data_IF_953705865514
#
_entry.id   IF_953705865514
#
_cell.length_a   1.000
_cell.length_b   1.000
_cell.length_c   1.000
_cell.angle_alpha   90.00
_cell.angle_beta   90.00
_cell.angle_gamma   90.00
#
_symmetry.space_group_name_H-M   'P 1'
#
loop_
_entity.id
_entity.type
_entity.pdbx_description
1 polymer ?
#
# COMPACT_ATOMS: atom_id res chain seq x y z
N UNK A 1 12.39 12.96 -22.12
CA UNK A 1 12.34 11.95 -20.82
C UNK A 1 10.81 11.27 -20.95
N UNK A 2 10.34 10.11 -21.35
CA UNK A 2 9.38 9.65 -21.54
C UNK A 2 8.44 10.20 -20.45
N UNK A 3 6.81 10.76 -21.32
CA UNK A 3 5.46 10.75 -21.26
C UNK A 3 5.20 10.00 -19.73
N UNK A 4 5.34 10.25 -18.47
CA UNK A 4 4.96 9.11 -17.63
C UNK A 4 3.39 9.50 -17.86
N UNK A 5 2.66 7.98 -17.64
CA UNK A 5 1.59 7.93 -18.52
C UNK A 5 0.80 7.61 -16.82
N UNK A 6 0.21 8.28 -16.32
CA UNK A 6 -1.03 8.60 -15.10
C UNK A 6 -1.12 6.73 -14.99
N UNK A 7 -1.36 6.34 -15.64
CA UNK A 7 -1.70 4.57 -16.21
C UNK A 7 -1.27 3.41 -15.08
N UNK A 8 0.24 4.30 -15.44
CA UNK A 8 1.81 3.52 -14.92
C UNK A 8 1.35 3.11 -13.58
N UNK A 9 1.55 4.91 -12.96
CA UNK A 9 1.25 4.91 -11.53
C UNK A 9 0.52 4.73 -10.78
N UNK A 10 -0.89 4.50 -11.64
CA UNK A 10 -2.01 3.77 -11.01
C UNK A 10 -1.25 1.97 -10.75
N UNK A 11 -0.48 1.33 -12.00
CA UNK A 11 -0.78 0.34 -11.99
C UNK A 11 0.47 -0.04 -11.24
N UNK A 12 1.63 0.64 -10.61
CA UNK A 12 2.12 0.51 -9.81
C UNK A 12 1.77 0.84 -8.00
N UNK A 13 0.51 1.97 -7.85
CA UNK A 13 0.60 1.65 -6.61
C UNK A 13 -0.62 0.78 -6.36
N UNK A 14 -1.30 0.08 -7.41
CA UNK A 14 -2.32 -1.19 -7.26
C UNK A 14 -1.24 -2.63 -7.09
N UNK A 15 -0.03 -2.26 -7.49
CA UNK A 15 0.99 -3.55 -6.85
C UNK A 15 1.61 -3.15 -5.67
N UNK A 16 1.84 -2.17 -5.38
CA UNK A 16 1.95 -1.49 -4.13
C UNK A 16 1.33 -2.17 -2.81
N UNK A 17 0.14 -1.47 -3.36
CA UNK A 17 -1.29 -2.12 -2.22
C UNK A 17 -1.34 -3.40 -2.16
N UNK A 18 -0.82 -4.04 -3.32
CA UNK A 18 -0.87 -5.60 -3.09
C UNK A 18 -0.31 -6.68 -2.59
N UNK A 19 1.07 -5.74 -2.77
CA UNK A 19 2.17 -6.48 -1.96
C UNK A 19 2.07 -6.36 -0.81
N UNK A 20 1.73 -5.40 -0.02
CA UNK A 20 1.29 -4.44 1.27
C UNK A 20 0.29 -5.54 1.81
N UNK A 21 -0.64 -5.66 0.98
CA UNK A 21 -2.04 -6.64 1.90
C UNK A 21 -1.71 -8.12 1.94
N UNK A 22 -0.96 -8.69 0.62
CA UNK A 22 -0.31 -9.96 1.24
C UNK A 22 0.73 -10.01 2.05
N UNK A 23 1.21 -9.44 2.32
CA UNK A 23 2.60 -9.46 3.32
C UNK A 23 1.70 -9.60 5.03
N UNK A 24 0.63 -8.58 5.17
CA UNK A 24 -0.21 -8.24 6.27
C UNK A 24 -0.76 -9.25 6.38
N UNK A 25 -1.38 -10.13 5.24
CA UNK A 25 -2.15 -11.75 5.71
C UNK A 25 -0.97 -12.37 6.07
N UNK A 26 0.13 -12.94 5.04
CA UNK A 26 0.95 -13.68 5.82
C UNK A 26 1.88 -13.29 7.07
N UNK A 27 1.64 -11.88 7.52
CA UNK A 27 2.39 -11.81 9.07
C UNK A 27 1.28 -12.32 10.21
N UNK A 28 -0.32 -12.36 9.88
CA UNK A 28 -1.18 -12.39 10.41
C UNK A 28 -1.31 -13.91 10.87
N UNK A 29 -0.96 -14.81 9.74
CA UNK A 29 -0.70 -16.31 8.99
C UNK A 29 -0.12 -17.03 10.11
N UNK A 30 1.20 -16.34 9.98
CA UNK A 30 2.77 -16.72 10.75
C UNK A 30 2.56 -16.16 11.93
N UNK A 31 1.64 -15.27 12.62
CA UNK A 31 1.58 -15.35 14.16
C UNK A 31 0.86 -16.17 15.08
N UNK A 32 -0.51 -16.74 13.81
CA UNK A 32 -1.34 -17.58 14.42
C UNK A 32 -1.29 -18.70 14.28
N UNK A 33 0.11 -19.25 13.50
CA UNK A 33 0.64 -20.75 13.25
C UNK A 33 1.62 -20.88 14.64
N UNK A 34 2.43 -19.27 14.98
CA UNK A 34 3.26 -19.41 16.08
C UNK A 34 2.29 -20.00 17.22
N UNK A 35 1.35 -19.52 17.58
CA UNK A 35 0.80 -19.69 18.45
C UNK A 35 -0.04 -20.86 18.74
N UNK A 36 -0.60 -21.02 17.52
CA UNK A 36 -1.28 -22.75 17.58
C UNK A 36 -0.25 -24.00 18.06
N UNK A 37 1.03 -23.86 17.53
CA UNK A 37 2.29 -24.40 17.82
C UNK A 37 2.65 -24.59 19.02
N UNK A 38 2.65 -23.43 20.22
CA UNK A 38 2.73 -23.04 21.42
C UNK A 38 1.39 -23.48 22.31
N UNK A 39 0.10 -23.02 22.13
CA UNK A 39 -0.48 -23.57 22.81
C UNK A 39 -2.03 -24.58 22.64
N UNK A 40 -1.66 -25.19 21.34
CA UNK A 40 -2.92 -25.68 20.93
C UNK A 40 -4.02 -25.19 20.21
N UNK A 41 -4.04 -24.19 20.33
CA UNK A 41 -5.39 -23.48 20.26
C UNK A 41 -5.21 -22.54 18.86
N UNK A 42 -6.10 -22.45 18.09
CA UNK A 42 -5.82 -22.06 16.92
C UNK A 42 -6.61 -20.62 16.91
N UNK A 43 -6.02 -19.16 17.81
CA UNK A 43 -6.92 -18.07 17.62
C UNK A 43 -6.89 -16.88 16.52
N UNK A 44 -7.18 -17.25 15.64
CA UNK A 44 -7.70 -16.93 14.74
C UNK A 44 -8.71 -15.61 14.19
N UNK A 45 -8.48 -14.55 14.83
CA UNK A 45 -9.93 -13.39 15.00
C UNK A 45 -9.73 -12.92 13.12
N UNK A 46 -10.33 -12.96 12.42
CA UNK A 46 -10.40 -12.39 10.94
C UNK A 46 -10.45 -11.07 11.61
N UNK A 47 -11.49 -10.77 12.26
CA UNK A 47 -12.21 -9.24 12.47
C UNK A 47 -11.32 -8.36 12.60
N UNK A 48 -10.13 -8.75 13.68
CA UNK A 48 -9.27 -7.88 14.47
C UNK A 48 -8.01 -7.61 13.63
N UNK A 49 -7.90 -9.00 12.60
CA UNK A 49 -6.70 -8.93 11.78
C UNK A 49 -6.95 -7.86 10.42
N UNK A 50 -7.82 -7.83 10.26
CA UNK A 50 -9.07 -7.38 9.32
C UNK A 50 -8.62 -5.63 9.74
N UNK A 51 -9.36 -5.37 11.01
CA UNK A 51 -9.19 -4.19 11.65
C UNK A 51 -7.76 -3.40 11.66
N UNK A 52 -6.73 -4.19 12.36
CA UNK A 52 -5.47 -3.64 12.44
C UNK A 52 -4.89 -3.63 11.30
N UNK A 53 -4.63 -4.11 10.11
CA UNK A 53 -4.43 -4.21 8.68
C UNK A 53 -5.18 -2.92 7.64
N UNK A 54 -6.76 -2.48 8.50
CA UNK A 54 -6.92 -1.54 7.67
C UNK A 54 -6.69 -0.22 8.16
N UNK A 55 -6.33 -0.22 10.01
CA UNK A 55 -5.61 0.96 10.69
C UNK A 55 -4.04 1.29 9.85
N UNK A 56 -3.55 0.16 9.77
CA UNK A 56 -2.06 0.52 9.66
C UNK A 56 -1.88 0.34 8.08
N UNK A 57 -2.99 0.26 7.30
CA UNK A 57 -2.89 0.59 5.82
C UNK A 57 -3.56 1.50 5.64
N UNK A 58 -4.33 2.53 6.25
CA UNK A 58 -4.85 3.71 6.19
C UNK A 58 -4.41 4.52 5.83
N UNK A 59 -2.86 4.72 7.44
CA UNK A 59 -1.96 5.36 7.72
C UNK A 59 -0.79 5.26 6.49
N UNK A 60 -0.38 4.06 6.31
CA UNK A 60 0.29 4.00 4.86
C UNK A 60 -0.29 4.42 3.89
N UNK A 61 -1.34 4.06 3.36
CA UNK A 61 -1.98 4.62 1.85
C UNK A 61 -2.24 6.08 2.36
N UNK A 62 -2.42 6.67 3.02
CA UNK A 62 -2.69 8.29 2.93
C UNK A 62 -1.16 9.14 2.75
N UNK A 63 0.00 8.34 3.70
CA UNK A 63 1.17 9.08 3.14
C UNK A 63 2.02 8.48 2.07
N UNK A 64 1.13 7.50 1.38
CA UNK A 64 1.85 6.95 0.06
C UNK A 64 1.18 8.00 -1.24
N UNK A 65 -0.32 8.10 -0.72
CA UNK A 65 -1.30 8.98 -1.71
C UNK A 65 -1.25 10.10 -1.85
N UNK A 66 -0.47 10.59 -0.81
CA UNK A 66 -0.04 12.41 0.02
C UNK A 66 1.30 12.11 -1.05
N UNK A 67 2.14 11.30 -0.82
CA UNK A 67 3.71 11.50 -1.76
C UNK A 67 3.25 11.76 -3.10
N UNK A 68 2.50 10.79 -3.99
CA UNK A 68 2.16 10.56 -5.36
C UNK A 68 1.44 11.40 -5.31
N UNK A 69 0.52 12.48 -4.69
CA UNK A 69 0.09 13.57 -5.50
C UNK A 69 0.42 14.74 -5.58
N UNK A 70 1.83 14.85 -4.70
CA UNK A 70 2.35 15.87 -4.69
C UNK A 70 3.78 15.41 -5.92
N UNK A 71 4.14 14.37 -6.10
CA UNK A 71 4.83 13.89 -7.43
C UNK A 71 4.24 14.08 -8.74
N UNK A 72 2.98 13.97 -8.65
CA UNK A 72 2.10 14.45 -9.80
C UNK A 72 1.93 15.61 -10.49
N UNK A 73 1.64 16.48 -9.28
CA UNK A 73 1.24 17.87 -9.28
C UNK A 73 2.68 18.40 -9.91
N UNK A 74 4.08 17.72 -8.96
CA UNK A 74 5.22 18.07 -9.44
C UNK A 74 5.49 18.44 -10.94
N UNK A 75 5.35 16.87 -11.75
CA UNK A 75 5.19 16.67 -12.85
C UNK A 75 4.25 17.17 -14.34
N UNK A 76 3.04 17.48 -13.73
CA UNK A 76 1.98 18.84 -14.12
C UNK A 76 2.70 20.27 -14.58
N UNK A 77 3.60 20.43 -13.18
CA UNK A 77 3.77 22.08 -13.25
C UNK A 77 5.02 22.17 -14.06
N UNK A 78 6.16 21.03 -14.08
CA UNK A 78 6.91 20.73 -15.33
C UNK A 78 6.96 20.51 -16.58
N UNK A 79 5.68 20.12 -16.45
CA UNK A 79 5.37 19.93 -18.48
C UNK A 79 4.52 20.80 -18.98
N UNK A 80 4.30 21.92 -17.58
CA UNK A 80 3.76 23.24 -18.16
C UNK A 80 5.17 24.77 -18.31
N UNK A 81 5.77 24.23 -17.61
CA UNK A 81 7.23 25.23 -17.76
C UNK A 81 7.65 24.41 -19.03
N UNK A 82 8.02 23.79 -19.85
CA UNK A 82 8.49 22.99 -20.61
C UNK A 82 7.56 23.75 -22.50
N UNK A 83 6.43 23.30 -21.85
CA UNK A 83 5.39 23.53 -23.46
C UNK A 83 5.24 25.45 -23.26
N UNK A 84 5.47 26.49 -22.30
CA UNK A 84 5.95 27.64 -23.03
C UNK A 84 6.91 28.76 -22.72
N UNK A 85 7.69 27.73 -23.01
CA UNK A 85 9.28 27.71 -23.66
C UNK A 85 9.22 27.26 -25.21
#
# INVERSE_FOLDING_TARGET
MGKINIKDLVKLLFLCVSIFFVAVVIAYLLASVIVYFKIDIFDFDWKEAFTDAFRKGIVGGLILGFGLWIKAKLQERKARKESAK
#
